data_IF_438922471261
#
_entry.id   IF_438922471261
#
_cell.length_a   1.000
_cell.length_b   1.000
_cell.length_c   1.000
_cell.angle_alpha   90.00
_cell.angle_beta   90.00
_cell.angle_gamma   90.00
#
_symmetry.space_group_name_H-M   'P 1'
#
loop_
_entity.id
_entity.type
_entity.pdbx_description
1 polymer ?
#
# COMPACT_ATOMS: atom_id res chain seq x y z
N UNK A 1 9.81 -2.69 -21.38
CA UNK A 1 8.89 -2.66 -21.33
C UNK A 1 7.65 -3.06 -20.32
N UNK A 2 6.54 -2.69 -19.78
CA UNK A 2 5.74 -2.84 -19.02
C UNK A 2 5.24 -4.19 -20.10
N UNK A 3 4.54 -5.61 -19.50
CA UNK A 3 3.71 -5.97 -21.11
C UNK A 3 2.56 -6.57 -19.67
N UNK A 4 1.25 -5.99 -20.17
CA UNK A 4 0.09 -5.64 -19.57
C UNK A 4 -0.66 -7.39 -20.25
N UNK A 5 -1.14 -7.62 -19.42
CA UNK A 5 -1.95 -8.77 -19.96
C UNK A 5 -3.70 -8.46 -19.33
N UNK A 6 -4.70 -8.71 -20.42
CA UNK A 6 -5.72 -8.60 -20.13
C UNK A 6 -6.55 -10.16 -19.82
N UNK A 7 -7.21 -10.26 -18.45
CA UNK A 7 -7.62 -11.01 -17.92
C UNK A 7 -9.08 -10.99 -17.62
N UNK A 8 -10.33 -11.59 -18.07
CA UNK A 8 -11.67 -11.95 -17.24
C UNK A 8 -11.39 -12.86 -16.09
N UNK A 9 -12.08 -11.60 -15.01
CA UNK A 9 -12.20 -11.59 -13.65
C UNK A 9 -13.76 -11.74 -13.25
N UNK A 10 -14.01 -12.99 -12.43
CA UNK A 10 -15.41 -12.94 -12.02
C UNK A 10 -15.27 -12.68 -10.33
N UNK A 11 -16.09 -11.54 -9.86
CA UNK A 11 -16.46 -11.07 -8.36
C UNK A 11 -16.91 -12.36 -7.71
N UNK A 12 -16.20 -12.29 -6.45
CA UNK A 12 -16.95 -13.14 -5.19
C UNK A 12 -17.79 -12.91 -5.13
N UNK A 13 -17.95 -11.69 -4.44
CA UNK A 13 -19.12 -10.98 -4.02
C UNK A 13 -20.38 -10.86 -4.70
N UNK A 14 -20.27 -9.93 -5.83
CA UNK A 14 -21.78 -9.87 -6.86
C UNK A 14 -21.86 -10.63 -8.06
N UNK A 15 -21.00 -11.61 -8.68
CA UNK A 15 -20.72 -12.39 -9.51
C UNK A 15 -20.39 -11.80 -10.65
N UNK A 16 -20.46 -10.87 -11.38
CA UNK A 16 -19.95 -9.80 -11.87
C UNK A 16 -18.68 -10.32 -12.71
N UNK A 17 -18.39 -10.70 -14.15
CA UNK A 17 -17.57 -10.67 -14.85
C UNK A 17 -17.15 -9.21 -15.85
N UNK A 18 -15.46 -9.13 -15.34
CA UNK A 18 -15.64 -8.46 -16.04
C UNK A 18 -13.49 -8.46 -16.48
N UNK A 19 -13.60 -7.41 -17.69
CA UNK A 19 -12.29 -7.47 -18.01
C UNK A 19 -11.08 -6.72 -17.26
N UNK A 20 -10.23 -7.50 -16.79
CA UNK A 20 -9.26 -6.53 -16.12
C UNK A 20 -7.92 -6.30 -16.86
N UNK A 21 -7.18 -5.64 -16.25
CA UNK A 21 -5.36 -5.48 -16.56
C UNK A 21 -4.51 -5.67 -15.82
N UNK A 22 -3.60 -6.84 -15.83
CA UNK A 22 -2.39 -6.45 -15.00
C UNK A 22 -1.17 -6.68 -15.39
N UNK A 23 -0.61 -5.98 -14.97
CA UNK A 23 0.99 -5.57 -15.36
C UNK A 23 1.91 -7.09 -14.79
N UNK A 24 2.33 -8.24 -15.84
CA UNK A 24 2.69 -9.53 -15.56
C UNK A 24 4.45 -9.14 -15.76
N UNK A 25 5.12 -8.47 -15.86
CA UNK A 25 6.28 -7.93 -16.16
C UNK A 25 6.52 -6.72 -15.76
N UNK A 26 7.05 -5.49 -15.13
CA UNK A 26 7.82 -4.23 -15.37
C UNK A 26 9.32 -4.30 -14.81
N UNK A 27 9.80 -3.36 -15.04
CA UNK A 27 11.34 -2.85 -14.78
C UNK A 27 11.50 -1.85 -13.93
N UNK A 28 11.99 -2.39 -12.59
CA UNK A 28 12.30 -0.57 -11.83
C UNK A 28 13.76 -0.46 -12.19
N UNK A 29 14.17 1.05 -11.90
CA UNK A 29 15.50 1.46 -11.80
C UNK A 29 15.63 2.00 -10.79
N UNK A 30 15.16 1.59 -9.71
CA UNK A 30 15.44 2.28 -8.03
C UNK A 30 14.35 2.19 -7.56
N UNK A 31 14.49 2.89 -6.33
CA UNK A 31 13.34 3.01 -5.31
C UNK A 31 13.55 4.49 -4.33
N UNK A 32 12.20 5.03 -4.22
CA UNK A 32 12.22 6.06 -3.18
C UNK A 32 12.72 5.73 -2.26
N UNK A 33 12.60 6.59 -1.04
CA UNK A 33 13.02 6.74 0.20
C UNK A 33 11.92 5.82 1.19
N UNK A 34 10.56 5.85 0.80
CA UNK A 34 9.31 4.79 1.33
C UNK A 34 9.35 3.95 0.51
N UNK A 35 10.60 3.28 -0.37
CA UNK A 35 10.29 1.99 -0.96
C UNK A 35 9.82 2.16 -2.42
N UNK A 36 9.09 3.50 -2.67
CA UNK A 36 8.03 3.31 -3.92
C UNK A 36 9.20 2.95 -5.12
N UNK A 37 8.86 2.19 -5.92
CA UNK A 37 9.20 1.92 -6.93
C UNK A 37 9.76 2.73 -8.18
N UNK A 38 10.83 2.92 -8.29
CA UNK A 38 11.12 3.91 -9.69
C UNK A 38 10.76 3.10 -10.90
N UNK A 39 9.84 4.19 -11.65
CA UNK A 39 9.99 2.93 -12.90
C UNK A 39 10.61 3.99 -14.33
N UNK A 40 10.97 3.52 -15.12
CA UNK A 40 11.22 4.24 -16.46
C UNK A 40 10.37 4.50 -17.41
N UNK A 41 10.29 5.98 -18.26
CA UNK A 41 8.80 6.88 -18.55
C UNK A 41 8.40 7.57 -17.57
N UNK A 42 7.35 8.01 -17.54
CA UNK A 42 6.16 8.82 -17.02
C UNK A 42 5.86 8.43 -15.96
N UNK A 43 5.66 9.49 -15.07
CA UNK A 43 5.08 9.12 -13.29
C UNK A 43 3.67 8.27 -13.94
N UNK A 44 2.66 7.99 -14.82
CA UNK A 44 1.67 7.74 -14.83
C UNK A 44 1.86 6.42 -15.57
N UNK A 45 2.88 6.32 -16.18
CA UNK A 45 2.86 4.90 -16.56
C UNK A 45 3.54 4.14 -15.03
N UNK A 46 3.97 4.78 -13.84
CA UNK A 46 4.77 3.57 -13.06
C UNK A 46 3.08 4.10 -11.94
N UNK A 47 2.29 4.74 -11.90
CA UNK A 47 1.04 4.56 -11.80
C UNK A 47 0.26 3.72 -11.41
N UNK A 48 -0.17 3.64 -13.51
CA UNK A 48 -1.10 2.33 -13.51
C UNK A 48 -0.03 1.33 -13.48
N UNK A 49 1.29 0.74 -13.15
CA UNK A 49 2.08 -0.23 -12.89
C UNK A 49 1.40 -0.57 -11.20
N UNK A 50 1.48 0.25 -10.44
CA UNK A 50 1.17 -0.19 -9.18
C UNK A 50 0.11 -0.62 -9.02
N UNK A 51 -1.40 0.34 -9.43
CA UNK A 51 -2.49 0.52 -9.34
C UNK A 51 -2.84 -1.28 -9.68
N UNK A 52 -2.34 -1.83 -10.94
CA UNK A 52 -2.58 -2.94 -11.45
C UNK A 52 -2.44 -4.43 -10.71
N UNK A 53 -1.65 -3.92 -8.85
CA UNK A 53 -1.63 -5.10 -8.03
C UNK A 53 -2.32 -5.16 -7.62
N UNK A 54 -4.16 -4.19 -7.90
CA UNK A 54 -5.35 -4.69 -7.19
C UNK A 54 -6.47 -4.72 -8.27
N UNK A 55 -7.10 -5.73 -8.30
CA UNK A 55 -8.55 -5.82 -9.16
C UNK A 55 -9.15 -5.55 -8.23
N UNK A 56 -10.24 -4.43 -8.91
CA UNK A 56 -11.25 -4.11 -8.35
C UNK A 56 -12.95 -3.89 -9.22
N UNK A 57 -13.78 -4.57 -8.98
CA UNK A 57 -14.76 -4.92 -9.48
C UNK A 57 -15.63 -3.80 -9.48
N UNK A 58 -16.11 -3.29 -10.81
CA UNK A 58 -16.57 -2.15 -11.09
C UNK A 58 -18.18 -2.15 -11.02
N UNK A 59 -18.84 -3.03 -10.61
CA UNK A 59 -20.18 -3.26 -10.05
C UNK A 59 -20.44 -2.98 -8.84
N UNK A 60 -19.88 -3.57 -7.81
CA UNK A 60 -19.95 -3.62 -6.68
C UNK A 60 -18.72 -2.97 -5.67
N UNK A 61 -17.36 -2.15 -6.02
CA UNK A 61 -16.42 -2.37 -5.50
C UNK A 61 -15.55 -3.15 -5.04
N UNK A 62 -16.10 -4.11 -4.66
CA UNK A 62 -15.32 -5.39 -4.39
C UNK A 62 -13.49 -5.40 -4.41
N UNK A 63 -12.47 -5.12 -3.70
CA UNK A 63 -11.29 -5.58 -4.18
C UNK A 63 -10.61 -6.05 -3.69
N UNK A 64 -9.30 -6.60 -3.88
CA UNK A 64 -8.24 -7.50 -3.84
C UNK A 64 -7.09 -7.81 -4.30
N UNK A 65 -5.75 -7.96 -3.77
CA UNK A 65 -4.80 -8.47 -4.64
C UNK A 65 -4.62 -9.65 -5.15
N UNK A 66 -4.78 -10.27 -4.05
CA UNK A 66 -5.12 -11.79 -5.13
C UNK A 66 -5.82 -12.05 -5.65
N UNK A 67 -6.09 -13.30 -6.58
CA UNK A 67 -6.67 -13.50 -7.22
C UNK A 67 -8.22 -13.77 -6.96
N UNK A 68 -9.26 -13.37 -7.55
CA UNK A 68 -10.59 -13.44 -7.09
C UNK A 68 -11.16 -14.86 -7.54
N UNK A 69 -10.46 -15.46 -8.17
CA UNK A 69 -10.73 -16.79 -8.04
C UNK A 69 -10.37 -17.55 -6.70
N UNK A 70 -9.19 -17.13 -5.78
CA UNK A 70 -8.78 -18.22 -4.51
C UNK A 70 -9.70 -17.27 -3.83
N UNK A 71 -10.77 -16.49 -3.64
CA UNK A 71 -11.31 -15.69 -2.98
C UNK A 71 -12.99 -16.47 -2.69
N UNK A 72 -12.95 -17.01 -1.95
CA UNK A 72 -14.69 -17.49 -1.13
C UNK A 72 -14.63 -16.85 -0.19
N UNK A 73 -15.59 -15.84 -0.04
CA UNK A 73 -16.02 -15.59 1.24
C UNK A 73 -17.12 -16.56 2.27
N UNK A 74 -17.23 -16.28 3.20
CA UNK A 74 -18.19 -17.05 3.99
C UNK A 74 -19.32 -16.08 3.68
N UNK A 75 -20.86 -16.43 4.32
CA UNK A 75 -22.28 -15.91 4.12
C UNK A 75 -21.98 -14.42 5.18
N UNK A 76 -21.32 -14.60 6.27
CA UNK A 76 -21.08 -13.67 7.05
C UNK A 76 -20.08 -12.49 6.51
N UNK A 77 -18.76 -12.76 6.01
CA UNK A 77 -18.23 -11.89 5.37
C UNK A 77 -18.74 -11.49 4.13
N UNK A 78 -19.31 -12.25 3.32
CA UNK A 78 -20.26 -11.81 2.27
C UNK A 78 -20.83 -10.40 2.61
N UNK A 79 -21.81 -10.57 3.82
CA UNK A 79 -23.05 -9.44 4.06
C UNK A 79 -22.27 -8.30 4.57
N UNK A 80 -21.36 -8.58 5.75
CA UNK A 80 -20.40 -7.50 5.61
C UNK A 80 -20.08 -6.42 4.65
N UNK A 81 -18.92 -7.57 3.53
CA UNK A 81 -18.73 -6.52 2.48
C UNK A 81 -19.42 -5.80 1.94
N UNK A 82 -20.70 -6.58 1.30
CA UNK A 82 -22.03 -5.66 1.05
C UNK A 82 -22.24 -4.12 1.51
N UNK A 83 -22.16 -4.46 2.79
CA UNK A 83 -22.90 -3.29 3.64
C UNK A 83 -21.68 -2.68 3.46
N UNK A 84 -20.17 -2.70 3.67
CA UNK A 84 -19.19 -1.94 3.61
C UNK A 84 -18.94 -1.41 2.81
N UNK A 85 -19.18 -1.97 1.73
CA UNK A 85 -18.69 -1.65 -0.09
C UNK A 85 -19.85 -0.20 -0.16
N UNK A 86 -21.31 -0.40 -0.02
CA UNK A 86 -22.13 0.36 -0.10
C UNK A 86 -22.49 1.65 0.84
N UNK A 87 -21.78 1.94 2.06
CA UNK A 87 -21.68 2.77 2.97
C UNK A 87 -20.55 3.75 2.72
N UNK A 88 -19.36 3.13 1.91
CA UNK A 88 -18.42 4.34 2.64
C UNK A 88 -18.58 5.42 1.16
N UNK A 89 -18.12 6.21 1.54
CA UNK A 89 -18.84 8.04 1.28
C UNK A 89 -17.27 7.79 0.16
N UNK A 90 -16.01 7.55 -0.01
CA UNK A 90 -15.30 7.47 -1.38
C UNK A 90 -15.78 6.82 -2.36
N UNK A 91 -16.11 5.62 -1.82
CA UNK A 91 -16.60 4.47 -3.10
C UNK A 91 -17.85 5.17 -3.59
N UNK A 92 -18.66 5.76 -3.07
CA UNK A 92 -19.81 6.35 -3.76
C UNK A 92 -19.98 7.44 -4.07
N UNK A 93 -18.39 8.53 -3.85
CA UNK A 93 -18.95 9.31 -4.48
C UNK A 93 -17.65 9.19 -5.68
N UNK A 94 -16.38 8.65 -5.89
CA UNK A 94 -15.66 8.69 -6.96
C UNK A 94 -16.43 7.14 -7.96
N UNK A 95 -17.83 6.58 -7.48
CA UNK A 95 -18.10 5.41 -8.12
C UNK A 95 -18.34 5.91 -9.98
N UNK A 96 -18.52 7.18 -10.68
CA UNK A 96 -18.65 7.72 -11.71
C UNK A 96 -17.09 7.35 -12.34
N UNK A 97 -16.43 7.79 -11.52
CA UNK A 97 -15.10 8.13 -12.13
C UNK A 97 -14.24 7.43 -11.52
N UNK A 98 -13.60 6.44 -10.90
CA UNK A 98 -12.44 6.24 -10.37
C UNK A 98 -11.41 6.50 -10.44
N UNK A 99 -10.53 7.46 -9.34
CA UNK A 99 -9.17 7.74 -9.31
C UNK A 99 -8.31 6.59 -8.86
N UNK A 100 -7.05 6.48 -9.93
CA UNK A 100 -6.26 5.43 -9.72
C UNK A 100 -6.05 4.44 -8.15
N UNK A 101 -6.05 5.43 -6.96
CA UNK A 101 -5.81 5.13 -5.88
C UNK A 101 -7.46 4.68 -5.03
N UNK A 102 -8.24 4.45 -5.75
CA UNK A 102 -9.17 4.14 -4.94
C UNK A 102 -9.88 2.13 -4.79
N UNK A 103 -8.74 1.96 -6.02
CA UNK A 103 -8.61 0.58 -6.04
C UNK A 103 -8.31 0.14 -4.55
N UNK A 104 -7.15 0.50 -4.55
CA UNK A 104 -5.99 0.28 -2.99
C UNK A 104 -7.43 0.60 -1.40
N UNK A 105 -7.86 1.96 -1.55
CA UNK A 105 -8.98 2.01 -0.33
C UNK A 105 -10.35 0.87 -0.31
N UNK A 106 -10.76 0.39 -1.91
CA UNK A 106 -11.67 -0.02 -1.53
C UNK A 106 -11.16 -1.92 -1.22
N UNK A 107 -9.79 -2.27 -1.05
CA UNK A 107 -9.19 -3.55 -0.72
C UNK A 107 -9.07 -3.42 0.21
N UNK A 108 -8.47 -2.63 0.83
CA UNK A 108 -8.48 -2.31 2.49
C UNK A 108 -9.61 -1.96 3.23
N UNK A 109 -10.84 -2.13 2.77
CA UNK A 109 -12.50 -1.87 3.30
C UNK A 109 -12.39 -3.74 3.13
N UNK A 110 -12.07 -4.18 2.32
CA UNK A 110 -12.27 -5.83 1.70
C UNK A 110 -11.71 -6.59 2.58
N UNK A 111 -9.83 -6.09 2.65
CA UNK A 111 -9.00 -6.60 3.73
C UNK A 111 -9.60 -6.37 5.41
N UNK A 112 -10.34 -5.33 5.63
CA UNK A 112 -10.43 -5.41 7.15
C UNK A 112 -11.79 -6.06 7.13
N UNK A 113 -13.03 -6.74 6.31
CA UNK A 113 -13.79 -7.64 6.67
C UNK A 113 -13.20 -8.97 6.80
N UNK A 114 -12.45 -8.99 5.73
CA UNK A 114 -11.60 -10.33 5.54
C UNK A 114 -10.95 -10.81 6.33
N UNK A 115 -10.38 -9.89 7.25
CA UNK A 115 -9.49 -10.31 8.88
C UNK A 115 -8.01 -10.37 8.12
N UNK A 116 -7.55 -9.64 7.16
CA UNK A 116 -6.38 -9.36 6.78
C UNK A 116 -5.07 -9.44 7.59
N UNK A 117 -4.24 -9.78 7.31
CA UNK A 117 -2.68 -9.25 8.56
C UNK A 117 -2.97 -7.35 8.21
N UNK A 118 -2.92 -6.92 9.60
CA UNK A 118 -2.68 -5.30 10.15
C UNK A 118 -1.69 -5.09 8.96
N UNK A 119 -0.41 -5.60 9.22
CA UNK A 119 1.00 -5.64 8.28
C UNK A 119 0.53 -4.77 6.60
N UNK A 120 -0.49 -5.93 6.26
CA UNK A 120 -1.14 -5.85 4.80
C UNK A 120 -1.84 -5.05 4.35
N UNK A 121 -2.79 -4.57 5.41
CA UNK A 121 -3.38 -3.38 5.35
C UNK A 121 -2.92 -2.25 5.38
N UNK A 122 -1.43 -1.70 5.71
CA UNK A 122 -0.71 -0.70 5.58
C UNK A 122 0.10 -0.94 4.87
N UNK A 123 0.24 -2.19 4.23
CA UNK A 123 0.59 -2.17 2.38
C UNK A 123 -0.13 -1.74 1.56
N UNK A 124 -1.25 -1.84 1.92
CA UNK A 124 -2.14 -1.35 0.72
C UNK A 124 -2.23 0.27 0.55
N UNK A 125 -2.14 0.77 2.01
CA UNK A 125 -2.40 1.87 2.49
C UNK A 125 -0.74 2.71 1.99
N UNK A 126 0.21 2.25 1.88
CA UNK A 126 1.39 2.83 1.33
C UNK A 126 1.15 2.63 0.22
N UNK A 127 1.02 1.70 -0.74
CA UNK A 127 0.80 1.75 -2.22
C UNK A 127 -0.16 2.63 -2.75
N UNK A 128 -1.46 3.14 -2.14
CA UNK A 128 -2.62 4.26 -2.52
C UNK A 128 -1.83 5.36 -2.41
N UNK A 129 -0.81 6.05 -1.75
CA UNK A 129 -0.15 6.55 -1.53
C UNK A 129 1.03 7.14 -2.06
N UNK A 130 1.78 6.25 -2.66
CA UNK A 130 2.29 6.16 -4.02
C UNK A 130 1.79 6.48 -5.19
N UNK A 131 0.90 5.46 -5.32
CA UNK A 131 -0.46 6.06 -6.40
C UNK A 131 -0.62 7.76 -6.13
N UNK A 132 -1.09 8.29 -5.42
CA UNK A 132 -1.66 9.54 -5.09
C UNK A 132 -0.48 10.60 -5.37
N UNK A 133 0.73 10.31 -5.02
CA UNK A 133 2.04 11.19 -5.54
C UNK A 133 1.89 10.75 -6.92
N UNK A 134 1.98 10.08 -7.76
CA UNK A 134 2.32 10.02 -9.15
C UNK A 134 1.08 10.37 -9.85
N UNK A 135 -0.45 10.44 -9.34
CA UNK A 135 -1.55 11.61 -10.07
C UNK A 135 -1.19 12.76 -9.67
N UNK A 136 -0.49 13.01 -8.27
CA UNK A 136 -0.73 14.71 -7.94
C UNK A 136 -1.52 14.66 -7.11
N UNK A 137 -2.04 13.44 -6.38
CA UNK A 137 -3.32 13.98 -5.40
C UNK A 137 -2.90 13.88 -3.71
N UNK A 138 -2.01 15.20 -3.59
CA UNK A 138 -1.53 15.57 -2.50
C UNK A 138 -1.99 15.38 -1.00
N UNK A 139 -3.56 15.46 -1.55
CA UNK A 139 -4.51 15.77 0.16
C UNK A 139 -4.89 13.62 0.12
N UNK A 140 -4.82 13.63 -0.84
CA UNK A 140 -5.09 11.68 -0.86
C UNK A 140 -3.96 10.91 -0.07
N UNK A 141 -2.62 11.80 -0.65
CA UNK A 141 -0.95 10.75 -0.41
C UNK A 141 -0.85 10.78 0.92
N UNK A 142 -1.11 11.90 1.41
CA UNK A 142 -1.24 12.18 3.37
C UNK A 142 -1.88 11.57 4.50
N UNK A 143 -3.05 10.86 3.68
CA UNK A 143 -4.24 10.63 3.69
C UNK A 143 -3.94 9.31 4.30
N UNK A 144 -3.45 8.66 3.24
CA UNK A 144 -3.31 7.39 2.93
C UNK A 144 -1.68 6.70 4.04
N UNK A 145 -1.17 8.03 3.74
CA UNK A 145 0.36 7.85 4.56
C UNK A 145 0.34 7.57 6.00
N UNK A 146 -0.71 8.01 6.77
CA UNK A 146 -0.97 8.60 8.12
C UNK A 146 -2.08 7.03 8.14
N UNK A 147 -2.81 6.28 7.48
CA UNK A 147 -3.43 5.35 7.44
C UNK A 147 -2.51 4.14 7.77
N UNK A 148 -1.34 4.24 6.55
CA UNK A 148 -0.03 2.96 6.69
C UNK A 148 0.86 2.80 8.17
N UNK A 149 0.93 3.88 8.48
CA UNK A 149 1.67 4.45 10.16
C UNK A 149 1.30 3.68 10.97
N UNK A 150 -0.40 3.70 10.64
CA UNK A 150 -1.35 3.43 12.20
C UNK A 150 -1.45 2.15 12.13
N UNK A 151 -1.18 1.25 10.62
CA UNK A 151 -1.48 0.10 10.28
C UNK A 151 -0.09 -0.67 10.90
N UNK A 152 0.79 -0.03 10.60
CA UNK A 152 2.49 -0.60 10.92
C UNK A 152 2.77 -0.45 11.53
N UNK A 153 2.54 0.42 13.02
CA UNK A 153 2.67 0.71 14.63
C UNK A 153 1.95 -0.44 15.00
N UNK A 154 0.23 -1.09 14.43
CA UNK A 154 -0.56 -1.51 15.10
C UNK A 154 -0.19 -2.86 14.88
N UNK A 155 0.55 -3.54 13.55
CA UNK A 155 1.22 -4.89 13.14
C UNK A 155 2.72 -5.20 14.10
N UNK A 156 3.60 -3.77 14.17
CA UNK A 156 4.62 -3.99 15.47
C UNK A 156 4.01 -4.48 16.63
N UNK A 157 3.14 -3.67 17.03
CA UNK A 157 2.50 -4.64 18.30
C UNK A 157 1.92 -5.98 18.55
N UNK A 158 0.85 -5.92 17.50
CA UNK A 158 -0.13 -7.52 17.90
C UNK A 158 0.59 -8.70 16.67
N UNK A 159 1.38 -8.50 16.02
CA UNK A 159 1.88 -9.57 15.01
C UNK A 159 3.43 -9.86 15.44
N UNK A 160 3.93 -11.08 14.78
CA UNK A 160 5.21 -11.82 15.36
C UNK A 160 6.09 -11.76 14.17
N UNK A 161 6.16 -9.97 13.75
CA UNK A 161 7.14 -9.54 13.19
C UNK A 161 8.03 -10.27 13.37
N UNK A 162 9.35 -10.92 12.39
CA UNK A 162 10.58 -10.90 12.29
C UNK A 162 12.00 -10.65 10.75
N UNK A 163 13.03 -10.28 11.16
CA UNK A 163 13.91 -10.21 10.35
C UNK A 163 13.83 -9.18 9.50
N UNK A 164 13.33 -9.40 8.33
CA UNK A 164 13.64 -8.51 7.16
C UNK A 164 12.14 -8.04 7.18
N UNK A 165 11.11 -8.61 7.32
CA UNK A 165 9.56 -7.89 7.79
C UNK A 165 9.59 -6.72 9.13
N UNK A 166 9.91 -7.12 10.16
CA UNK A 166 10.37 -5.90 10.88
C UNK A 166 11.12 -5.00 11.07
N UNK A 167 12.40 -5.45 10.04
CA UNK A 167 13.11 -4.34 10.09
C UNK A 167 12.88 -3.25 8.86
N UNK A 168 11.63 -3.59 7.83
CA UNK A 168 11.35 -2.84 6.50
C UNK A 168 10.03 -2.18 7.37
N UNK A 169 9.67 -2.32 8.36
CA UNK A 169 7.89 -2.25 9.11
C UNK A 169 8.23 -1.18 9.78
N UNK A 170 9.43 -1.28 10.54
CA UNK A 170 9.92 -0.48 11.23
C UNK A 170 10.21 0.96 10.66
N UNK A 171 11.08 0.26 9.64
CA UNK A 171 11.84 2.11 8.49
C UNK A 171 10.42 2.51 8.20
N UNK A 172 9.36 1.53 7.58
CA UNK A 172 8.40 2.73 6.91
C UNK A 172 7.83 3.22 8.08
N UNK A 173 7.66 2.85 8.96
CA UNK A 173 7.35 4.14 10.33
C UNK A 173 7.75 5.18 10.27
N UNK A 174 8.83 5.62 10.60
CA UNK A 174 10.34 6.36 10.51
C UNK A 174 10.10 7.12 9.16
N UNK A 175 10.23 6.74 7.85
CA UNK A 175 10.28 7.21 6.35
C UNK A 175 8.72 7.89 6.80
N UNK A 176 7.27 7.37 6.23
CA UNK A 176 6.10 8.00 6.40
C UNK A 176 6.10 9.29 7.44
N UNK A 177 6.38 8.72 8.81
CA UNK A 177 6.35 10.02 9.64
C UNK A 177 7.43 10.78 9.27
N UNK A 178 8.39 10.66 8.48
CA UNK A 178 9.51 12.06 8.27
C UNK A 178 9.03 13.03 6.80
N UNK A 179 8.19 12.02 6.19
CA UNK A 179 7.33 12.53 4.75
C UNK A 179 6.04 13.38 5.33
N UNK A 180 5.47 13.03 6.32
CA UNK A 180 4.47 13.54 6.84
C UNK A 180 4.77 15.17 7.57
N UNK A 181 6.27 15.05 7.95
CA UNK A 181 6.69 16.37 8.59
C UNK A 181 6.38 15.98 10.27
N UNK A 182 6.74 14.77 10.59
CA UNK A 182 7.01 14.07 12.12
C UNK A 182 8.41 13.89 12.41
N UNK A 183 8.85 14.86 11.84
CA UNK A 183 10.23 14.77 11.99
C UNK A 183 11.36 14.38 12.96
N UNK A 184 10.77 14.47 14.23
CA UNK A 184 11.20 14.48 15.36
C UNK A 184 10.90 12.68 15.69
N UNK A 185 9.55 12.20 15.49
CA UNK A 185 8.92 10.63 15.38
C UNK A 185 9.66 10.27 14.75
N UNK A 186 10.05 10.72 13.60
CA UNK A 186 10.83 10.04 12.34
C UNK A 186 12.17 9.51 12.85
N UNK A 187 12.95 10.10 13.93
CA UNK A 187 14.19 10.13 14.13
C UNK A 187 14.13 8.83 15.38
N UNK A 188 13.23 8.65 16.17
CA UNK A 188 13.18 7.86 17.04
C UNK A 188 12.66 6.45 16.34
N UNK A 189 12.18 6.64 15.18
CA UNK A 189 11.80 5.11 14.69
C UNK A 189 13.04 4.56 13.82
N UNK A 190 13.91 5.59 13.25
CA UNK A 190 15.08 5.47 12.66
C UNK A 190 16.06 4.75 13.71
N UNK A 191 16.13 5.30 15.05
CA UNK A 191 17.13 4.40 15.79
C UNK A 191 16.32 2.83 16.04
N UNK A 192 15.15 2.56 16.11
CA UNK A 192 14.27 1.78 16.27
C UNK A 192 14.35 0.37 15.25
N UNK A 193 14.48 1.50 13.93
CA UNK A 193 14.99 0.52 12.53
C UNK A 193 16.25 0.01 12.54
N UNK A 194 17.43 0.81 13.01
CA UNK A 194 18.53 0.55 13.07
C UNK A 194 19.32 -0.75 14.25
N UNK A 195 18.26 -0.86 14.98
CA UNK A 195 18.85 -2.15 15.48
C UNK A 195 17.90 -3.30 15.21
N UNK A 196 16.78 -3.27 14.12
CA UNK A 196 16.40 -4.40 13.30
C UNK A 196 17.51 -5.03 12.38
N UNK A 197 18.00 -4.06 11.90
CA UNK A 197 19.00 -4.65 10.81
C UNK A 197 20.78 -5.06 11.28
N UNK A 198 21.14 -4.42 12.33
CA UNK A 198 22.19 -5.13 12.99
C UNK A 198 22.27 -6.29 13.04
N UNK A 199 23.80 -6.64 12.63
CA UNK A 199 24.09 -7.63 12.59
C UNK A 199 23.97 -8.65 11.12
N UNK A 200 22.88 -8.12 10.52
CA UNK A 200 22.26 -8.90 9.27
C UNK A 200 23.27 -8.12 7.88
N UNK A 201 24.09 -8.87 7.40
CA UNK A 201 24.25 -8.72 6.62
C UNK A 201 23.40 -8.36 4.74
N UNK A 202 22.22 -8.89 5.00
CA UNK A 202 21.64 -9.02 3.80
C UNK A 202 20.48 -7.58 3.80
N UNK A 203 20.28 -6.93 4.57
CA UNK A 203 19.80 -5.35 5.34
C UNK A 203 20.96 -4.51 5.36
N UNK A 204 22.19 -4.39 5.00
CA UNK A 204 22.79 -3.43 4.83
C UNK A 204 22.29 -2.40 3.98
N UNK A 205 22.01 -2.75 2.78
CA UNK A 205 21.22 -1.34 1.74
C UNK A 205 20.31 -0.99 2.83
N UNK A 206 19.46 -1.45 3.73
CA UNK A 206 18.43 -0.79 4.55
C UNK A 206 19.08 -0.09 5.68
N UNK A 207 20.22 -0.72 6.42
CA UNK A 207 20.79 0.30 7.20
C UNK A 207 21.36 1.51 6.64
N UNK A 208 21.86 1.57 5.30
CA UNK A 208 22.27 2.69 4.85
C UNK A 208 21.44 3.66 4.67
N UNK A 209 20.30 2.81 4.05
CA UNK A 209 19.18 3.95 4.11
C UNK A 209 18.70 4.91 4.97
N UNK A 210 18.42 3.89 6.62
CA UNK A 210 18.21 4.61 7.72
C UNK A 210 19.21 5.52 7.82
N UNK A 211 20.38 5.39 7.67
CA UNK A 211 21.65 6.03 8.14
C UNK A 211 21.43 7.75 7.26
N UNK A 212 21.00 7.25 5.92
CA UNK A 212 20.84 8.86 4.77
C UNK A 212 19.29 9.70 4.99
N UNK A 213 18.52 9.30 5.48
CA UNK A 213 17.08 9.66 5.90
C UNK A 213 17.64 9.88 7.29
N UNK A 214 18.14 9.83 8.23
CA UNK A 214 18.60 10.00 9.94
C UNK A 214 19.02 11.35 9.16
N UNK A 215 19.67 11.20 8.74
CA UNK A 215 20.78 12.89 8.08
C UNK A 215 19.69 13.94 7.68
N UNK A 216 18.83 13.17 6.75
CA UNK A 216 17.79 14.28 6.48
C UNK A 216 17.01 14.92 7.17
N UNK A 217 16.46 14.02 7.90
CA UNK A 217 15.50 14.37 8.84
C UNK A 217 15.66 14.89 10.05
N UNK A 218 17.14 15.28 10.76
CA UNK A 218 17.86 16.22 11.51
C UNK A 218 17.55 17.34 10.66
N UNK A 219 18.20 17.53 9.30
CA UNK A 219 18.61 18.52 8.73
C UNK A 219 17.03 19.66 8.70
N UNK A 220 15.78 18.38 8.71
CA UNK A 220 14.38 19.21 7.97
C UNK A 220 13.82 19.24 9.67
N UNK A 221 14.58 19.11 11.19
CA UNK A 221 13.69 19.11 12.27
C UNK A 221 14.53 20.40 12.95
N UNK A 222 15.70 20.55 12.16
CA UNK A 222 16.50 22.16 12.38
C UNK A 222 15.89 23.40 12.18
#
# INVERSE_FOLDING_TARGET
MARVEHIYARCPVCRYVFRDSRVATYATVGREADLCPKFPGRQSDGSRIIQSEVTMCPACSFAAREDFDEIDPTGPELSGLEERLKEDGLLRVFRASPPPWLAFHAAEICGQERALPTRELGDLCLRASWVCRKEGEQPFESTFQLRAVRYFIRALKEEALAGRELALTTYLVGELNRRLGNHREALNWYVNAGRTVEGDPTLAWLDRLIKDQTKLAREQAA
#
